data_IF_985147617721
#
_entry.id   IF_985147617721
#
_cell.length_a   1.000
_cell.length_b   1.000
_cell.length_c   1.000
_cell.angle_alpha   90.00
_cell.angle_beta   90.00
_cell.angle_gamma   90.00
#
_symmetry.space_group_name_H-M   'P 1'
#
loop_
_entity.id
_entity.type
_entity.pdbx_description
1 polymer ?
#
# COMPACT_ATOMS: atom_id res chain seq x y z
N UNK A 1 -19.04 3.83 -26.24
CA UNK A 1 -18.27 4.52 -25.20
C UNK A 1 -18.56 3.75 -23.99
N UNK A 2 -17.33 3.32 -23.67
CA UNK A 2 -17.30 2.15 -22.58
C UNK A 2 -17.55 3.18 -21.38
N UNK A 3 -18.46 2.89 -20.37
CA UNK A 3 -18.51 3.12 -19.40
C UNK A 3 -17.54 2.53 -18.68
N UNK A 4 -16.61 3.10 -17.97
CA UNK A 4 -15.67 3.03 -17.11
C UNK A 4 -16.48 2.78 -15.75
N UNK A 5 -16.62 1.84 -15.43
CA UNK A 5 -17.50 1.15 -14.00
C UNK A 5 -15.83 1.55 -12.95
N UNK A 6 -15.86 2.76 -12.63
CA UNK A 6 -14.46 2.72 -11.35
C UNK A 6 -15.55 2.51 -10.16
N UNK A 7 -15.58 1.14 -9.75
CA UNK A 7 -16.01 1.26 -8.34
C UNK A 7 -15.11 2.14 -7.45
N UNK A 8 -15.55 3.45 -7.58
CA UNK A 8 -15.32 4.44 -6.68
C UNK A 8 -15.22 3.89 -5.14
N UNK A 9 -13.75 3.94 -4.48
CA UNK A 9 -14.06 3.39 -2.97
C UNK A 9 -14.66 4.45 -2.26
N UNK A 10 -15.90 3.64 -1.86
CA UNK A 10 -17.10 4.74 -0.49
C UNK A 10 -16.67 4.59 0.55
N UNK A 11 -15.89 5.39 1.04
CA UNK A 11 -15.67 6.11 2.15
C UNK A 11 -17.04 5.85 2.45
N UNK A 12 -17.40 4.81 3.68
CA UNK A 12 -18.50 4.68 4.43
C UNK A 12 -17.77 5.65 5.62
N UNK A 13 -17.92 7.12 5.95
CA UNK A 13 -18.12 8.11 6.97
C UNK A 13 -19.00 8.93 6.55
N UNK A 14 -19.40 8.82 8.00
CA UNK A 14 -20.60 10.19 7.67
C UNK A 14 -19.98 11.57 8.85
N UNK A 15 -20.58 13.01 8.61
CA UNK A 15 -20.45 13.45 9.61
C UNK A 15 -21.30 13.60 10.98
N UNK A 16 -21.56 12.54 11.12
CA UNK A 16 -22.53 12.23 12.09
C UNK A 16 -21.32 11.04 12.90
N UNK A 17 -20.58 10.63 12.78
CA UNK A 17 -19.63 9.50 13.08
C UNK A 17 -19.22 10.04 14.25
N UNK A 18 -18.92 9.48 15.67
CA UNK A 18 -18.04 9.58 16.30
C UNK A 18 -17.13 8.43 16.88
N UNK A 19 -15.93 9.40 17.67
CA UNK A 19 -14.53 8.47 17.59
C UNK A 19 -15.20 8.16 19.41
N UNK A 20 -15.22 6.70 20.19
CA UNK A 20 -14.70 6.35 21.33
C UNK A 20 -13.64 5.57 21.63
N UNK A 21 -13.15 6.69 22.59
CA UNK A 21 -11.68 5.87 23.21
C UNK A 21 -12.16 4.24 23.70
N UNK A 22 -11.73 3.47 23.54
CA UNK A 22 -11.70 2.13 24.68
C UNK A 22 -10.59 1.50 25.16
N UNK A 23 -10.67 1.52 26.22
CA UNK A 23 -9.21 0.52 27.32
C UNK A 23 -10.47 0.14 28.30
N UNK A 24 -9.04 -1.09 29.18
CA UNK A 24 -9.68 -2.12 29.98
C UNK A 24 -10.40 -1.24 31.15
N UNK A 25 -10.63 -0.30 31.12
CA UNK A 25 -11.29 0.60 32.02
C UNK A 25 -12.91 1.05 31.91
N UNK A 26 -13.10 0.83 30.80
CA UNK A 26 -14.34 1.14 29.43
C UNK A 26 -14.21 2.30 28.64
N UNK A 27 -15.37 2.83 28.34
CA UNK A 27 -15.76 3.83 27.05
C UNK A 27 -15.81 5.01 27.03
N UNK A 28 -14.98 6.17 26.47
CA UNK A 28 -15.35 7.50 26.41
C UNK A 28 -15.31 8.19 24.76
N UNK A 29 -16.56 8.98 24.57
CA UNK A 29 -16.59 9.39 23.59
C UNK A 29 -15.60 10.85 23.60
N UNK A 30 -14.89 11.00 22.34
CA UNK A 30 -13.73 12.24 22.03
C UNK A 30 -14.95 13.24 21.53
N UNK A 31 -14.84 14.23 22.08
CA UNK A 31 -14.82 15.63 21.34
C UNK A 31 -13.99 16.32 20.86
N UNK A 32 -13.98 16.35 19.77
CA UNK A 32 -13.19 16.88 18.28
C UNK A 32 -13.19 18.71 18.09
N UNK A 33 -14.22 18.72 18.82
CA UNK A 33 -14.70 20.67 18.68
C UNK A 33 -13.47 21.44 19.07
N UNK A 34 -13.17 21.83 18.43
CA UNK A 34 -12.10 23.03 18.60
C UNK A 34 -10.74 22.99 18.39
N UNK A 35 -10.51 21.45 17.96
CA UNK A 35 -9.18 21.27 17.97
C UNK A 35 -7.97 21.19 16.20
N UNK A 36 -7.79 21.88 16.09
CA UNK A 36 -6.55 21.78 14.92
C UNK A 36 -5.47 20.49 15.59
N UNK A 37 -5.83 19.65 15.97
CA UNK A 37 -5.19 18.22 15.88
C UNK A 37 -4.09 18.36 15.10
N UNK A 38 -2.68 18.70 15.41
CA UNK A 38 -1.45 18.90 14.56
C UNK A 38 -1.32 16.97 14.74
N UNK A 39 -1.01 16.71 13.40
CA UNK A 39 -0.14 15.64 13.62
C UNK A 39 1.52 15.88 13.50
N UNK A 40 2.13 14.72 13.61
CA UNK A 40 3.88 15.36 13.88
C UNK A 40 4.49 16.08 13.01
N UNK A 41 3.99 16.41 11.64
CA UNK A 41 3.97 17.35 10.63
C UNK A 41 3.21 18.26 10.67
N UNK A 42 2.39 18.28 11.64
CA UNK A 42 1.53 20.04 11.71
C UNK A 42 0.63 20.08 11.38
N UNK A 43 -0.13 19.07 10.38
CA UNK A 43 -1.21 19.18 9.86
C UNK A 43 -2.29 18.84 10.34
N UNK A 44 -3.70 19.17 10.19
CA UNK A 44 -4.88 18.99 11.32
C UNK A 44 -5.40 17.17 10.49
N UNK A 45 -5.35 16.73 11.61
CA UNK A 45 -5.34 15.23 11.53
C UNK A 45 -7.59 15.34 11.46
N UNK A 46 -8.03 14.62 10.13
CA UNK A 46 -9.19 14.66 10.16
C UNK A 46 -9.54 13.49 10.64
N UNK A 47 -11.10 13.45 11.23
CA UNK A 47 -11.92 12.53 11.66
C UNK A 47 -11.93 11.29 10.39
N UNK A 48 -11.54 11.74 9.46
CA UNK A 48 -11.74 10.63 8.15
C UNK A 48 -10.82 9.49 8.02
N UNK A 49 -9.21 10.01 8.82
CA UNK A 49 -8.03 8.98 8.44
C UNK A 49 -7.80 8.42 9.57
N UNK A 50 -9.04 8.62 10.37
CA UNK A 50 -8.32 7.40 11.55
C UNK A 50 -10.22 6.51 11.51
N UNK A 51 -9.17 4.43 11.41
CA UNK A 51 -9.72 3.83 11.83
C UNK A 51 -10.14 3.22 12.79
N UNK A 52 -11.37 2.37 13.18
CA UNK A 52 -11.11 1.87 14.20
C UNK A 52 -10.61 1.07 14.43
N UNK A 53 -9.70 0.47 15.60
CA UNK A 53 -8.84 -0.48 16.21
C UNK A 53 -7.48 0.11 15.98
N UNK A 54 -7.63 1.28 15.81
CA UNK A 54 -6.01 1.91 16.26
C UNK A 54 -6.23 2.51 17.43
N UNK A 55 -4.74 1.99 17.99
CA UNK A 55 -4.33 2.19 19.37
C UNK A 55 -3.16 3.84 19.49
N UNK A 56 -3.86 4.67 20.31
CA UNK A 56 -3.46 6.25 20.33
C UNK A 56 -4.06 6.38 21.60
N UNK A 57 -2.33 7.71 21.63
CA UNK A 57 -2.39 8.02 23.47
C UNK A 57 -3.21 9.66 22.99
N UNK A 58 -4.48 9.82 24.10
CA UNK A 58 -5.27 10.79 23.94
C UNK A 58 -4.80 11.80 25.00
N UNK A 59 -5.10 12.49 24.99
CA UNK A 59 -4.99 14.18 25.72
C UNK A 59 -5.77 14.82 25.97
N UNK A 60 -6.29 15.13 26.99
CA UNK A 60 -7.48 15.94 26.90
C UNK A 60 -8.24 15.85 28.15
N UNK A 61 -9.66 16.42 28.63
CA UNK A 61 -10.40 16.57 29.92
C UNK A 61 -11.51 15.93 29.71
N UNK A 62 -12.58 15.20 30.85
CA UNK A 62 -12.99 15.10 30.78
C UNK A 62 -14.60 15.75 31.22
N UNK A 63 -15.63 16.24 30.64
CA UNK A 63 -16.37 17.09 30.60
C UNK A 63 -17.84 16.60 31.10
N UNK A 64 -18.61 17.31 31.83
CA UNK A 64 -20.13 17.25 32.62
C UNK A 64 -20.72 16.38 31.81
N UNK A 65 -20.74 15.97 30.33
CA UNK A 65 -21.32 15.59 29.90
C UNK A 65 -21.00 13.80 30.22
N UNK A 66 -19.42 13.60 30.39
CA UNK A 66 -19.12 12.41 30.31
C UNK A 66 -18.46 12.30 28.54
N UNK A 67 -18.16 13.14 28.04
CA UNK A 67 -17.50 13.25 26.69
C UNK A 67 -15.87 13.94 27.41
N UNK A 68 -14.91 13.27 26.68
CA UNK A 68 -13.67 14.40 26.48
C UNK A 68 -13.63 15.14 25.66
N UNK A 69 -12.93 16.28 26.14
CA UNK A 69 -12.50 17.41 25.51
C UNK A 69 -11.23 16.78 25.03
N UNK A 70 -10.90 16.67 23.67
CA UNK A 70 -9.66 16.46 23.45
C UNK A 70 -8.77 17.48 23.04
N UNK A 71 -7.02 17.73 23.32
CA UNK A 71 -6.28 18.32 23.53
C UNK A 71 -5.17 18.14 22.94
N UNK A 72 -4.81 16.77 22.58
CA UNK A 72 -4.23 16.24 21.70
C UNK A 72 -4.32 14.38 21.32
N UNK A 73 -3.72 14.23 20.29
CA UNK A 73 -3.68 13.01 20.36
C UNK A 73 -2.52 12.74 19.05
N UNK A 74 -1.92 11.35 19.63
CA UNK A 74 -0.67 10.83 19.83
C UNK A 74 -0.43 9.39 18.81
N UNK A 75 -0.48 9.17 17.80
CA UNK A 75 0.53 7.75 17.81
C UNK A 75 1.17 7.51 17.64
N UNK A 76 1.16 5.93 17.94
CA UNK A 76 2.42 5.48 17.77
C UNK A 76 3.53 5.59 16.85
N UNK A 77 4.61 6.46 16.75
CA UNK A 77 5.46 6.47 15.93
C UNK A 77 6.59 5.47 15.53
N UNK A 78 6.54 4.63 14.65
CA UNK A 78 7.05 3.20 13.82
C UNK A 78 8.55 4.51 13.75
N UNK A 79 9.22 5.10 14.46
CA UNK A 79 10.76 5.94 13.76
C UNK A 79 10.95 4.88 12.30
N UNK A 80 11.27 5.62 11.36
CA UNK A 80 11.87 5.10 10.64
C UNK A 80 13.24 5.07 10.42
N UNK A 81 13.63 3.86 11.32
CA UNK A 81 14.91 3.38 11.43
C UNK A 81 15.65 3.49 10.00
N UNK A 82 16.35 4.15 10.33
CA UNK A 82 17.45 4.42 8.94
C UNK A 82 17.93 2.96 8.77
N UNK A 83 17.58 3.06 7.37
CA UNK A 83 17.30 1.65 6.77
C UNK A 83 18.73 1.94 6.27
N UNK A 84 19.85 0.91 7.24
CA UNK A 84 21.31 1.25 6.82
C UNK A 84 21.41 0.34 5.74
N UNK A 85 21.43 1.39 4.47
CA UNK A 85 21.53 0.74 3.48
C UNK A 85 21.89 1.24 1.95
N UNK A 86 21.46 3.21 2.24
CA UNK A 86 22.20 3.87 1.83
C UNK A 86 22.76 4.59 1.80
N UNK A 87 23.86 3.67 1.85
CA UNK A 87 25.18 4.08 2.01
C UNK A 87 25.67 5.15 0.30
N UNK A 88 25.48 6.34 0.35
CA UNK A 88 26.35 6.98 -0.48
C UNK A 88 27.63 6.07 -0.95
N UNK A 89 27.58 5.47 -2.31
CA UNK A 89 28.14 4.78 -2.47
C UNK A 89 29.91 5.34 -3.03
N UNK A 90 30.13 6.14 -2.93
CA UNK A 90 31.41 7.21 -2.39
C UNK A 90 32.11 7.17 -1.46
N UNK A 91 31.67 6.59 0.13
CA UNK A 91 32.16 6.92 1.03
C UNK A 91 32.21 5.48 1.57
N UNK A 92 32.10 4.28 1.20
CA UNK A 92 31.98 3.33 1.99
C UNK A 92 32.57 2.41 0.68
N UNK A 93 34.15 2.10 0.81
CA UNK A 93 34.97 0.95 0.06
C UNK A 93 34.06 -0.35 0.04
N UNK A 94 32.91 -0.47 -0.38
CA UNK A 94 32.62 -2.14 0.40
C UNK A 94 33.11 -2.96 -1.30
N UNK A 95 33.72 -3.31 -0.82
CA UNK A 95 33.96 -4.92 -1.49
C UNK A 95 32.57 -5.71 -2.50
N UNK A 96 32.49 -5.51 -3.44
CA UNK A 96 31.65 -6.21 -4.16
C UNK A 96 31.69 -7.81 -3.72
N UNK A 97 30.59 -8.44 -3.26
CA UNK A 97 31.10 -9.65 -3.45
C UNK A 97 30.68 -10.08 -4.60
N UNK A 98 32.23 -10.25 -5.02
CA UNK A 98 32.42 -11.07 -6.38
C UNK A 98 31.52 -12.33 -6.17
N UNK A 99 30.35 -12.39 -7.25
CA UNK A 99 29.28 -13.46 -8.01
C UNK A 99 29.82 -12.88 -9.19
N UNK A 100 30.44 -13.81 -9.72
CA UNK A 100 30.55 -14.08 -11.19
C UNK A 100 30.64 -12.19 -11.88
N UNK A 101 31.78 -12.51 -12.51
CA UNK A 101 32.04 -11.19 -13.47
C UNK A 101 31.01 -11.25 -14.43
N UNK A 102 29.73 -10.44 -14.48
CA UNK A 102 29.41 -9.64 -15.28
C UNK A 102 28.86 -8.64 -14.58
N UNK A 103 29.93 -7.63 -14.38
CA UNK A 103 29.61 -6.05 -14.57
C UNK A 103 27.94 -5.48 -15.02
N UNK A 104 26.77 -5.73 -15.07
CA UNK A 104 25.65 -4.94 -14.92
C UNK A 104 26.23 -3.68 -14.17
N UNK A 105 26.46 -2.66 -14.74
CA UNK A 105 26.41 -1.31 -14.50
C UNK A 105 24.76 -0.55 -13.90
N UNK A 106 23.76 -1.77 -13.32
CA UNK A 106 22.48 -1.75 -13.06
C UNK A 106 22.06 -2.46 -12.24
N UNK A 107 21.18 -1.25 -11.45
CA UNK A 107 20.59 -1.29 -10.19
C UNK A 107 19.79 -2.60 -9.84
N UNK A 108 19.97 -3.50 -8.93
CA UNK A 108 18.99 -4.48 -9.00
C UNK A 108 17.24 -3.73 -8.40
N UNK A 109 16.70 -4.49 -9.14
CA UNK A 109 15.20 -3.69 -9.23
C UNK A 109 14.03 -5.23 -8.65
N UNK A 110 13.03 -4.59 -7.81
CA UNK A 110 12.08 -5.39 -7.20
C UNK A 110 10.71 -5.14 -7.53
N UNK A 111 9.76 -5.77 -8.50
CA UNK A 111 8.49 -5.77 -9.33
C UNK A 111 8.20 -5.63 -8.36
N UNK A 112 6.61 -4.80 -8.53
CA UNK A 112 5.55 -5.60 -7.33
C UNK A 112 4.02 -5.20 -8.07
N UNK A 113 3.13 -6.30 -8.13
CA UNK A 113 2.28 -6.64 -8.61
C UNK A 113 1.28 -6.93 -7.95
N UNK A 114 -0.25 -6.74 -7.78
CA UNK A 114 -1.12 -6.43 -7.26
C UNK A 114 -2.90 -6.78 -8.08
N UNK A 115 -3.72 -7.04 -7.85
CA UNK A 115 -5.05 -6.90 -8.46
C UNK A 115 -5.03 -7.49 -9.80
N UNK A 116 -4.69 -8.69 -9.60
CA UNK A 116 -4.24 -9.99 -11.27
C UNK A 116 -6.15 -10.26 -11.66
N UNK A 117 -6.52 -10.43 -10.85
CA UNK A 117 -8.45 -10.35 -10.50
C UNK A 117 -8.19 -12.17 -11.49
N UNK A 118 -7.17 -12.77 -11.51
CA UNK A 118 -7.82 -13.76 -12.65
C UNK A 118 -8.99 -14.97 -12.11
N UNK A 119 -9.10 -15.16 -13.29
CA UNK A 119 -10.92 -15.87 -13.59
C UNK A 119 -11.97 -15.13 -13.40
N UNK A 120 -11.77 -13.94 -13.92
CA UNK A 120 -13.13 -12.77 -14.16
C UNK A 120 -13.47 -13.31 -15.36
N UNK A 121 -14.92 -12.95 -16.14
CA UNK A 121 -14.88 -13.03 -17.64
C UNK A 121 -14.62 -11.42 -18.21
N UNK A 122 -14.14 -11.86 -18.96
CA UNK A 122 -12.95 -11.30 -19.77
C UNK A 122 -11.97 -10.19 -19.04
N UNK A 123 -11.09 -10.89 -18.06
CA UNK A 123 -10.35 -10.52 -17.85
C UNK A 123 -9.08 -10.70 -19.24
N UNK A 124 -8.61 -9.28 -19.09
CA UNK A 124 -7.70 -9.50 -20.10
C UNK A 124 -6.04 -10.49 -20.08
N UNK A 125 -5.94 -11.16 -20.79
CA UNK A 125 -5.06 -12.34 -20.36
C UNK A 125 -3.73 -11.78 -21.38
N UNK A 126 -4.16 -11.07 -22.35
CA UNK A 126 -2.83 -10.35 -23.08
C UNK A 126 -1.85 -9.48 -21.98
N UNK A 127 -2.40 -8.48 -21.30
CA UNK A 127 -1.86 -8.03 -20.17
C UNK A 127 -1.12 -8.87 -19.54
N UNK A 128 -1.10 -10.08 -18.75
CA UNK A 128 -0.55 -11.04 -17.84
C UNK A 128 0.43 -11.58 -18.65
N UNK A 129 0.55 -11.99 -19.84
CA UNK A 129 0.80 -12.87 -21.03
C UNK A 129 2.12 -11.51 -21.56
N UNK A 130 2.07 -10.40 -21.75
CA UNK A 130 3.03 -9.58 -22.04
C UNK A 130 4.00 -9.38 -20.68
N UNK A 131 3.39 -8.82 -19.41
CA UNK A 131 3.87 -9.16 -18.11
C UNK A 131 5.14 -10.22 -17.84
N UNK A 132 4.38 -11.53 -18.32
CA UNK A 132 5.48 -12.42 -18.36
C UNK A 132 6.35 -12.86 -19.34
N UNK A 133 5.89 -12.08 -20.85
CA UNK A 133 7.14 -11.99 -21.53
C UNK A 133 8.24 -11.14 -21.26
N UNK A 134 7.93 -9.72 -20.39
CA UNK A 134 8.86 -8.95 -20.23
C UNK A 134 9.30 -9.36 -19.19
N UNK A 135 8.68 -9.85 -17.87
CA UNK A 135 10.18 -10.39 -16.73
C UNK A 135 10.95 -11.59 -17.12
N UNK A 136 10.22 -12.81 -18.07
CA UNK A 136 11.02 -13.20 -18.31
C UNK A 136 11.88 -12.93 -19.54
N UNK A 137 12.09 -11.75 -20.21
CA UNK A 137 13.12 -11.35 -21.07
C UNK A 137 12.34 -12.11 -22.63
N UNK A 138 11.20 -12.58 -22.66
CA UNK A 138 11.28 -13.43 -23.88
C UNK A 138 10.57 -12.04 -25.25
N UNK A 139 10.08 -10.91 -24.46
CA UNK A 139 9.58 -10.09 -25.36
C UNK A 139 10.53 -8.90 -26.12
N UNK A 140 11.48 -9.12 -25.76
CA UNK A 140 12.64 -7.76 -25.89
C UNK A 140 13.66 -8.66 -26.92
N UNK A 141 13.83 -8.26 -28.36
CA UNK A 141 14.95 -8.60 -29.16
C UNK A 141 16.55 -7.72 -28.40
N UNK A 142 17.36 -8.81 -28.19
CA UNK A 142 18.60 -8.85 -27.59
C UNK A 142 19.42 -7.27 -28.28
N UNK A 143 18.72 -6.72 -28.64
CA UNK A 143 19.17 -4.94 -29.43
C UNK A 143 18.55 -3.91 -28.44
N UNK A 144 17.27 -4.38 -28.15
CA UNK A 144 16.54 -3.15 -27.42
C UNK A 144 16.76 -3.48 -26.19
N UNK A 145 17.26 -4.74 -25.62
CA UNK A 145 17.62 -4.76 -24.30
C UNK A 145 18.57 -3.75 -23.77
N UNK A 146 19.81 -3.54 -24.45
CA UNK A 146 20.70 -2.35 -24.21
C UNK A 146 19.68 -1.03 -24.25
N UNK A 147 18.72 -0.85 -24.92
CA UNK A 147 18.11 0.54 -25.07
C UNK A 147 16.84 0.52 -23.80
N UNK A 148 16.47 -0.43 -23.39
CA UNK A 148 15.54 -0.31 -22.19
C UNK A 148 16.38 -0.14 -21.10
N UNK A 149 17.80 -0.23 -20.79
CA UNK A 149 18.28 -0.35 -19.43
C UNK A 149 18.05 -0.63 -17.88
N UNK A 150 17.55 0.53 -17.33
CA UNK A 150 17.22 0.28 -16.28
C UNK A 150 16.08 -0.29 -16.29
N UNK A 151 15.26 -0.28 -17.35
CA UNK A 151 13.78 -0.70 -17.73
C UNK A 151 14.10 -2.05 -17.97
N UNK A 152 15.05 -2.80 -18.55
CA UNK A 152 14.63 -4.01 -18.57
C UNK A 152 14.57 -5.07 -17.64
N UNK A 153 13.33 -5.80 -17.65
CA UNK A 153 13.12 -7.14 -17.16
C UNK A 153 14.40 -8.19 -16.58
N UNK A 154 15.52 -7.87 -17.01
CA UNK A 154 16.89 -8.41 -16.69
C UNK A 154 17.19 -8.42 -15.27
N UNK A 155 17.12 -6.99 -14.92
CA UNK A 155 16.95 -6.47 -13.58
C UNK A 155 16.48 -6.75 -12.55
N UNK A 156 15.23 -7.36 -12.99
CA UNK A 156 14.34 -7.64 -11.58
C UNK A 156 15.07 -8.86 -11.04
N UNK A 157 15.33 -9.00 -10.02
CA UNK A 157 16.21 -9.70 -8.71
C UNK A 157 14.73 -10.34 -8.06
N UNK A 158 13.61 -9.83 -7.77
CA UNK A 158 12.60 -10.23 -7.25
C UNK A 158 10.92 -9.63 -7.81
N UNK A 159 10.00 -10.70 -7.80
CA UNK A 159 8.70 -9.99 -8.16
C UNK A 159 8.00 -10.47 -6.55
N UNK A 160 7.00 -9.76 -6.27
CA UNK A 160 6.25 -9.77 -5.81
C UNK A 160 4.79 -9.69 -5.67
N UNK A 161 3.91 -10.68 -5.41
CA UNK A 161 2.67 -10.96 -5.70
C UNK A 161 1.73 -9.74 -4.52
N UNK A 162 1.25 -8.70 -3.82
CA UNK A 162 0.39 -8.13 -3.49
C UNK A 162 -0.68 -8.36 -3.19
N UNK A 163 -1.45 -9.38 -3.79
CA UNK A 163 -2.54 -9.84 -3.48
C UNK A 163 -3.46 -9.51 -4.42
N UNK A 164 -4.78 -10.25 -4.16
CA UNK A 164 -5.76 -9.70 -5.12
C UNK A 164 -5.85 -10.36 -6.64
N UNK A 165 -4.81 -11.65 -6.58
CA UNK A 165 -4.27 -12.05 -7.18
C UNK A 165 -5.97 -13.32 -8.49
N UNK A 166 -5.78 -13.48 -7.91
CA UNK A 166 -7.52 -14.82 -7.99
C UNK A 166 -8.83 -14.01 -7.89
N UNK A 167 -9.95 -13.59 -9.04
CA UNK A 167 -11.25 -13.04 -8.19
C UNK A 167 -12.12 -14.01 -6.96
N UNK A 168 -12.39 -13.29 -6.18
CA UNK A 168 -13.14 -13.81 -5.22
C UNK A 168 -14.75 -14.25 -6.07
N UNK A 169 -15.05 -16.05 -5.89
CA UNK A 169 -15.99 -16.09 -6.04
C UNK A 169 -17.20 -15.74 -5.33
N UNK A 170 -18.21 -14.85 -5.44
CA UNK A 170 -18.99 -14.24 -4.35
C UNK A 170 -20.63 -14.82 -4.73
N UNK A 171 -20.66 -15.68 -4.60
CA UNK A 171 -22.01 -16.54 -4.36
C UNK A 171 -22.40 -17.52 -5.83
N UNK A 172 -23.33 -18.34 -5.29
CA UNK A 172 -23.45 -19.66 -6.59
C UNK A 172 -23.90 -19.17 -7.77
N UNK A 173 -24.26 -18.31 -7.78
CA UNK A 173 -24.32 -17.68 -9.39
C UNK A 173 -23.21 -17.47 -10.32
N UNK A 174 -22.48 -17.11 -9.92
CA UNK A 174 -21.03 -17.13 -10.86
C UNK A 174 -20.42 -18.79 -11.13
N UNK A 175 -21.56 -19.53 -10.38
CA UNK A 175 -20.56 -20.91 -10.41
C UNK A 175 -21.32 -20.97 -12.03
N UNK A 176 -22.42 -20.70 -12.19
CA UNK A 176 -23.28 -21.52 -13.56
C UNK A 176 -23.13 -20.86 -14.41
N UNK A 177 -22.25 -19.62 -14.23
CA UNK A 177 -21.59 -19.01 -15.92
C UNK A 177 -20.40 -19.47 -16.07
N UNK A 178 -19.48 -19.68 -15.45
CA UNK A 178 -18.50 -20.34 -15.12
C UNK A 178 -18.32 -21.78 -15.84
N UNK A 179 -19.59 -21.96 -16.35
CA UNK A 179 -19.60 -24.07 -16.36
C UNK A 179 -20.50 -24.30 -17.81
N UNK A 180 -20.85 -23.16 -18.64
CA UNK A 180 -21.16 -23.03 -19.67
C UNK A 180 -20.10 -22.50 -20.71
#
# INVERSE_FOLDING_TARGET
GAKQGGSAFQTISSDGDKLVLEDDSGRVILNLTGLDVKDEVGDNLKLCELATGIVVSVVGSVTATGEMEVEGIFLANVEAKDVPGVVDEEAAGVVKAKVGDVQSNLDPCVLLVSGLKMGKEGSETLPLQLLTDYVSGASVEAEEEQLLGEGSGAHLCRVLLCGGSVREVKDAEDVKSAAE
#
